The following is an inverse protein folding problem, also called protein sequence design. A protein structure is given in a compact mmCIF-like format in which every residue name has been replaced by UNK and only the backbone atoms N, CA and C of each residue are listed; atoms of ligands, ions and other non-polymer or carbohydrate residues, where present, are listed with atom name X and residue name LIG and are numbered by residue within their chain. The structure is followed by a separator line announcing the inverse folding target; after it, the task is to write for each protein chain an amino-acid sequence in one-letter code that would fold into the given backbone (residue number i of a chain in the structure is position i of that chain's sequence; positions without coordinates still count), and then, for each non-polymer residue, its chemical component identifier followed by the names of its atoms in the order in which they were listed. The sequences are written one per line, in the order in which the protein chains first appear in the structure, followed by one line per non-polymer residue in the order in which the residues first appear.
data_IF_083255875196
#
_entry.id   IF_083255875196
#
_cell.length_a   1.000
_cell.length_b   1.000
_cell.length_c   1.000
_cell.angle_alpha   90.00
_cell.angle_beta   90.00
_cell.angle_gamma   90.00
#
_symmetry.space_group_name_H-M   'P 1'
#
loop_
_entity.id
_entity.type
_entity.pdbx_description
1 polymer ?
#
# COMPACT_ATOMS: atom_id res chain seq x y z
N UNK A 1 -13.06 22.65 4.08
CA UNK A 1 -12.38 22.19 3.29
C UNK A 1 -11.77 21.10 3.59
N UNK A 2 -12.18 19.85 3.17
CA UNK A 2 -12.08 18.55 3.45
C UNK A 2 -10.59 18.09 2.71
N UNK A 3 -9.31 17.74 2.97
CA UNK A 3 -7.93 17.54 2.62
C UNK A 3 -8.16 15.97 2.66
N UNK A 4 -7.99 15.61 1.29
CA UNK A 4 -8.54 13.98 1.10
C UNK A 4 -6.68 13.49 1.16
N UNK A 5 -6.22 12.42 1.03
CA UNK A 5 -4.87 11.65 0.85
C UNK A 5 -5.18 11.72 0.03
N UNK A 6 -3.81 11.85 -0.79
CA UNK A 6 -3.74 11.73 -2.36
C UNK A 6 -3.63 10.14 -2.48
N UNK A 7 -4.18 9.24 -3.80
CA UNK A 7 -4.12 7.96 -3.76
C UNK A 7 -2.37 7.26 -3.23
N UNK A 8 -2.10 6.33 -3.14
CA UNK A 8 -0.65 5.98 -3.53
C UNK A 8 -0.37 5.76 -4.58
N UNK A 9 1.72 6.30 -4.44
CA UNK A 9 1.91 6.62 -5.88
C UNK A 9 2.27 4.96 -6.04
N UNK A 10 2.41 4.88 -6.90
CA UNK A 10 3.12 3.33 -7.30
C UNK A 10 3.89 3.44 -8.47
N UNK A 11 5.10 2.95 -8.56
CA UNK A 11 5.95 3.10 -9.73
C UNK A 11 6.65 1.75 -9.71
N UNK A 12 6.54 1.08 -11.38
CA UNK A 12 7.55 -0.18 -11.52
C UNK A 12 9.01 0.36 -12.48
N UNK A 13 9.97 -0.38 -11.91
CA UNK A 13 11.03 -0.29 -11.88
C UNK A 13 11.90 -2.04 -11.93
N UNK A 14 13.25 -1.70 -12.25
CA UNK A 14 13.90 -2.67 -12.32
C UNK A 14 13.84 -3.79 -11.26
N UNK A 15 14.51 -2.84 -9.74
CA UNK A 15 14.34 -3.17 -8.85
C UNK A 15 13.07 -3.80 -8.10
N UNK A 16 11.76 -3.43 -8.69
CA UNK A 16 10.67 -4.30 -8.15
C UNK A 16 9.50 -2.69 -8.72
N UNK A 17 8.20 -3.17 -7.45
CA UNK A 17 7.47 -2.07 -7.26
C UNK A 17 7.38 -1.07 -6.00
N UNK A 18 7.67 -0.46 -5.98
CA UNK A 18 7.38 0.78 -5.25
C UNK A 18 6.34 1.70 -4.59
N UNK A 19 5.62 1.27 -3.56
CA UNK A 19 4.72 2.21 -3.40
C UNK A 19 5.02 3.00 -2.11
N UNK A 20 4.31 4.55 -2.59
CA UNK A 20 4.29 5.22 -1.43
C UNK A 20 3.27 6.28 -1.33
N UNK A 21 2.67 6.91 0.34
CA UNK A 21 1.69 7.65 0.47
C UNK A 21 1.90 7.62 2.04
N UNK A 22 0.72 8.34 2.48
CA UNK A 22 1.01 9.11 3.77
C UNK A 22 0.02 8.12 4.46
N UNK A 23 0.03 8.09 5.44
CA UNK A 23 -1.08 6.90 6.11
C UNK A 23 -1.85 7.78 6.51
N UNK A 24 -3.20 6.97 6.65
CA UNK A 24 -4.56 7.88 7.35
C UNK A 24 -4.83 7.49 8.77
N UNK A 25 -4.28 6.33 9.51
CA UNK A 25 -4.42 6.01 10.78
C UNK A 25 -3.30 5.62 11.03
N UNK A 26 -2.51 5.14 12.37
CA UNK A 26 -1.98 5.02 13.05
C UNK A 26 -2.13 2.97 12.96
N UNK A 27 -1.64 2.26 13.40
CA UNK A 27 -1.74 1.10 13.02
C UNK A 27 -0.44 0.25 12.51
N UNK A 28 -1.11 -0.85 12.04
CA UNK A 28 -0.94 -2.18 11.00
C UNK A 28 -0.76 -1.93 9.72
N UNK A 29 -0.05 -1.85 8.54
CA UNK A 29 -0.65 -1.32 7.54
C UNK A 29 0.41 -2.57 6.95
N UNK A 30 -0.63 -3.36 5.60
CA UNK A 30 -0.04 -4.33 5.04
C UNK A 30 -0.13 -4.15 3.58
N UNK A 31 0.66 -3.96 3.05
CA UNK A 31 0.96 -3.52 1.24
C UNK A 31 1.32 -4.85 0.61
N UNK A 32 0.10 -5.56 -0.47
CA UNK A 32 0.77 -7.12 -0.91
C UNK A 32 0.48 -6.39 -2.74
N UNK A 33 1.31 -7.47 -3.17
CA UNK A 33 1.71 -7.13 -4.46
C UNK A 33 1.24 -8.69 -5.15
N UNK A 34 0.35 -8.26 -6.16
CA UNK A 34 -0.65 -9.56 -6.60
C UNK A 34 -0.25 -9.50 -8.29
N UNK A 35 -0.20 -10.73 -8.63
CA UNK A 35 -0.13 -10.91 -10.20
C UNK A 35 -1.42 -11.25 -11.17
N UNK A 36 -0.99 -11.12 -12.28
CA UNK A 36 -2.49 -10.98 -13.12
C UNK A 36 -3.48 -11.79 -12.75
N UNK A 37 -3.15 -13.10 -12.06
CA UNK A 37 -3.91 -14.12 -12.31
C UNK A 37 -4.51 -13.95 -10.73
N UNK A 38 -4.01 -13.34 -9.73
CA UNK A 38 -4.82 -12.23 -8.34
C UNK A 38 -4.02 -13.84 -7.38
N UNK A 39 -2.43 -13.65 -7.68
CA UNK A 39 -2.19 -14.46 -6.41
C UNK A 39 -0.88 -13.29 -6.12
N UNK A 40 -0.62 -13.52 -4.56
CA UNK A 40 -0.19 -12.71 -3.90
C UNK A 40 1.43 -13.36 -4.20
N UNK A 41 2.37 -12.75 -4.67
CA UNK A 41 3.70 -12.38 -5.11
C UNK A 41 4.67 -12.27 -3.51
N UNK A 42 4.24 -10.92 -3.27
CA UNK A 42 4.81 -9.99 -2.30
C UNK A 42 3.76 -9.34 -1.17
N UNK A 43 4.47 -9.17 0.13
CA UNK A 43 3.64 -8.31 0.64
C UNK A 43 4.75 -8.04 1.74
N UNK A 44 4.23 -6.74 2.39
CA UNK A 44 4.94 -5.79 3.08
C UNK A 44 4.41 -5.69 4.47
N UNK A 45 4.58 -5.56 5.48
CA UNK A 45 3.38 -4.84 6.46
C UNK A 45 4.64 -3.89 7.41
N UNK A 46 3.83 -2.42 8.08
CA UNK A 46 4.49 -1.69 8.47
C UNK A 46 3.84 -1.38 9.49
N UNK A 47 4.58 -1.25 10.61
CA UNK A 47 4.02 -0.33 12.45
C UNK A 47 4.21 0.82 12.20
N UNK A 48 2.95 1.77 11.84
CA UNK A 48 2.48 3.14 11.44
C UNK A 48 2.41 3.58 13.14
N UNK A 49 3.12 4.70 13.51
CA UNK A 49 3.03 4.74 14.69
C UNK A 49 2.73 6.59 14.76
N UNK A 50 2.86 7.36 13.73
CA UNK A 50 2.27 8.61 13.40
C UNK A 50 1.83 9.05 11.94
N UNK A 51 1.15 9.84 12.31
CA UNK A 51 0.55 10.07 10.47
C UNK A 51 1.38 11.07 9.92
N UNK A 52 2.74 11.44 10.41
CA UNK A 52 3.42 12.20 9.80
C UNK A 52 4.50 11.47 9.04
N UNK A 53 4.62 10.17 9.76
CA UNK A 53 5.47 9.13 8.93
C UNK A 53 4.87 9.10 7.27
N UNK A 54 5.76 8.84 6.29
CA UNK A 54 5.41 8.89 5.07
C UNK A 54 6.10 7.55 4.99
N UNK A 55 5.58 6.50 4.02
CA UNK A 55 5.49 5.24 4.16
C UNK A 55 5.80 5.27 2.35
N UNK A 56 6.87 4.33 2.25
CA UNK A 56 7.56 3.75 1.31
C UNK A 56 8.13 2.28 1.53
N UNK A 57 7.35 1.26 0.49
CA UNK A 57 8.21 0.30 0.68
C UNK A 57 8.00 -0.27 -1.05
N UNK A 58 8.83 -1.48 -1.12
CA UNK A 58 9.65 -1.61 -2.46
C UNK A 58 9.02 -3.61 -2.54
N UNK A 59 7.57 -3.71 -3.02
CA UNK A 59 7.83 -5.14 -3.67
C UNK A 59 8.46 -5.94 -4.59
N UNK A 60 8.31 -6.86 -4.62
CA UNK A 60 9.37 -7.75 -5.87
C UNK A 60 8.38 -9.12 -5.89
N UNK A 61 8.68 -9.78 -7.28
CA UNK A 61 8.05 -11.22 -7.66
C UNK A 61 7.06 -10.95 -9.25
N UNK A 62 6.64 -9.54 -9.17
CA UNK A 62 6.12 -9.43 -10.62
C UNK A 62 5.60 -7.85 -10.91
N UNK A 63 6.33 -6.99 -12.17
CA UNK A 63 5.86 -6.17 -12.35
C UNK A 63 4.17 -5.63 -13.28
N UNK A 64 3.57 -6.56 -13.32
CA UNK A 64 2.48 -6.68 -13.54
C UNK A 64 1.59 -7.33 -12.55
N UNK A 65 0.08 -6.56 -12.65
CA UNK A 65 -0.85 -7.02 -11.63
C UNK A 65 -1.40 -6.08 -10.94
N UNK A 66 -1.67 -6.11 -9.63
CA UNK A 66 -2.11 -4.88 -9.06
C UNK A 66 -1.16 -4.94 -7.59
N UNK A 67 -1.58 -3.73 -6.76
CA UNK A 67 -1.12 -3.52 -5.48
C UNK A 67 -2.40 -3.19 -4.48
N UNK A 68 -2.57 -3.68 -3.52
CA UNK A 68 -3.46 -4.23 -2.31
C UNK A 68 -2.76 -2.98 -0.98
N UNK A 69 -3.53 -1.91 -0.65
CA UNK A 69 -3.15 -1.17 0.41
C UNK A 69 -3.85 -1.56 1.38
N UNK A 70 -3.98 -2.23 2.65
CA UNK A 70 -4.80 -2.27 4.09
C UNK A 70 -4.15 -1.67 5.32
N UNK A 71 -5.09 -0.43 5.81
CA UNK A 71 -4.48 0.37 6.96
C UNK A 71 -5.96 -0.32 8.02
N UNK A 72 -5.27 -0.51 9.39
CA UNK A 72 -5.65 -1.20 9.90
C UNK A 72 -5.39 -0.38 11.41
N UNK A 73 -6.53 0.15 11.77
CA UNK A 73 -6.34 0.99 13.18
C UNK A 73 -5.82 0.38 14.14
N UNK A 74 -4.92 0.60 14.78
CA UNK A 74 -4.03 -0.17 16.02
C UNK A 74 -4.88 0.12 17.37
N UNK A 75 -6.17 0.83 17.48
CA UNK A 75 -6.74 0.78 18.87
C UNK A 75 -8.09 -0.22 18.53
N UNK A 76 -8.61 -0.42 17.45
CA UNK A 76 -9.93 -1.30 17.37
C UNK A 76 -9.35 -2.60 16.45
N UNK A 77 -8.14 -2.56 15.68
CA UNK A 77 -7.75 -3.59 14.84
C UNK A 77 -8.95 -3.77 13.56
N UNK A 78 -9.34 -2.75 13.11
CA UNK A 78 -10.27 -3.18 12.21
C UNK A 78 -9.81 -2.00 10.85
N UNK A 79 -10.25 -2.21 9.84
CA UNK A 79 -9.53 -1.11 8.80
C UNK A 79 -9.74 0.19 8.83
N UNK A 80 -9.61 1.11 8.65
CA UNK A 80 -9.09 2.51 9.09
C UNK A 80 -10.08 3.20 7.81
N UNK A 81 -10.11 2.94 6.41
CA UNK A 81 -10.32 2.68 5.19
C UNK A 81 -10.16 1.79 4.30
N UNK A 82 -11.50 2.11 2.87
CA UNK A 82 -11.31 0.51 2.60
C UNK A 82 -9.59 0.38 1.64
N UNK A 83 -9.90 -0.84 1.50
CA UNK A 83 -8.37 -1.50 0.66
C UNK A 83 -8.51 -0.79 -0.53
N UNK A 84 -6.99 -0.34 -0.40
CA UNK A 84 -6.95 0.64 -1.99
C UNK A 84 -6.00 -0.40 -2.89
N UNK A 85 -6.52 -0.10 -3.97
CA UNK A 85 -6.12 -1.07 -5.26
C UNK A 85 -5.85 -0.44 -6.43
N UNK A 86 -4.63 -0.73 -6.62
CA UNK A 86 -3.83 0.37 -8.10
C UNK A 86 -3.06 -0.69 -8.68
N UNK A 87 -3.96 -0.97 -10.15
CA UNK A 87 -3.66 -1.83 -11.12
C UNK A 87 -2.10 -0.91 -11.56
N UNK A 88 -1.40 -2.23 -12.23
CA UNK A 88 0.01 -2.17 -12.84
C UNK A 88 0.40 -2.27 -14.40
N UNK A 89 0.90 -1.85 -14.89
CA UNK A 89 2.08 -0.80 -14.74
C UNK A 89 0.97 0.53 -14.24
N UNK A 90 1.20 1.42 -13.43
CA UNK A 90 0.95 2.78 -12.86
C UNK A 90 0.99 3.75 -14.20
N UNK A 91 0.13 4.15 -14.65
CA UNK A 91 0.10 5.08 -16.22
C UNK A 91 0.27 6.36 -15.06
#
# INVERSE_FOLDING_TARGET
VSVSRPAPDVSVSDEGVRISYDPECTGLHLIALYDTDGRMVDAQSVSVQSLDMHISVVLRGTQTGFVRVFQLDAEKNTPCTAAKQIALPAA
#
